data_IF_236759100195
#
_entry.id   IF_236759100195
#
_cell.length_a   1.000
_cell.length_b   1.000
_cell.length_c   1.000
_cell.angle_alpha   90.00
_cell.angle_beta   90.00
_cell.angle_gamma   90.00
#
_symmetry.space_group_name_H-M   'P 1'
#
loop_
_entity.id
_entity.type
_entity.pdbx_description
1 polymer ?
#
# COMPACT_ATOMS: atom_id res chain seq x y z
N UNK A 1 20.91 -2.77 10.58
CA UNK A 1 21.18 -2.08 8.62
C UNK A 1 20.15 -0.95 8.51
N UNK A 2 18.77 -1.21 8.88
CA UNK A 2 17.72 -0.41 8.77
C UNK A 2 18.12 1.22 9.27
N UNK A 3 18.06 0.81 10.90
CA UNK A 3 18.72 2.22 11.47
C UNK A 3 19.26 3.10 11.20
N UNK A 4 20.63 1.92 10.89
CA UNK A 4 22.02 2.60 10.77
C UNK A 4 22.23 3.36 9.13
N UNK A 5 20.99 2.73 8.46
CA UNK A 5 20.71 3.57 6.87
C UNK A 5 20.13 4.95 7.01
N UNK A 6 19.52 5.12 8.05
CA UNK A 6 18.89 6.15 8.75
C UNK A 6 17.16 6.13 8.69
N UNK A 7 16.61 4.98 8.83
CA UNK A 7 15.11 5.42 8.71
C UNK A 7 14.78 5.27 9.97
N UNK A 8 14.03 5.79 10.22
CA UNK A 8 13.30 7.03 11.74
C UNK A 8 11.67 5.85 11.91
N UNK A 9 11.44 5.23 11.12
CA UNK A 9 9.72 4.53 11.52
C UNK A 9 10.17 3.04 11.03
N UNK A 10 10.24 2.39 11.97
CA UNK A 10 10.44 0.83 12.32
C UNK A 10 9.09 0.25 12.22
N UNK A 11 8.44 -0.33 11.39
CA UNK A 11 7.61 -1.27 11.73
C UNK A 11 7.84 -2.76 11.83
N UNK A 12 7.61 -3.49 13.62
CA UNK A 12 8.03 -4.07 14.30
C UNK A 12 7.11 -5.35 14.04
N UNK A 13 7.42 -6.70 13.51
CA UNK A 13 6.50 -7.38 13.30
C UNK A 13 7.01 -9.00 13.28
N UNK A 14 6.41 -9.89 13.99
CA UNK A 14 7.24 -11.13 14.20
C UNK A 14 5.92 -11.87 14.53
N UNK A 15 5.03 -12.06 13.70
CA UNK A 15 3.70 -12.79 13.36
C UNK A 15 3.93 -13.71 13.23
N UNK A 16 4.35 -14.11 11.90
CA UNK A 16 5.12 -14.92 11.24
C UNK A 16 5.55 -15.98 12.02
N UNK A 17 5.23 -17.52 11.91
CA UNK A 17 6.49 -18.61 12.45
C UNK A 17 7.36 -19.07 11.52
N UNK A 18 8.57 -19.62 11.80
CA UNK A 18 9.87 -19.54 11.27
C UNK A 18 9.45 -21.17 11.14
N UNK A 19 10.53 -21.95 10.15
CA UNK A 19 10.34 -22.89 9.69
C UNK A 19 10.58 -24.35 11.07
N UNK A 20 9.42 -25.40 11.27
CA UNK A 20 9.08 -25.57 12.37
C UNK A 20 8.28 -24.70 12.75
N UNK A 21 7.74 -24.08 13.00
CA UNK A 21 6.64 -23.24 13.64
C UNK A 21 4.77 -23.52 13.41
N UNK A 22 4.01 -23.27 13.89
CA UNK A 22 2.50 -22.78 13.03
C UNK A 22 3.21 -21.54 12.49
N UNK A 23 2.19 -21.52 11.34
CA UNK A 23 2.14 -20.66 10.60
C UNK A 23 2.10 -18.96 11.13
N UNK A 24 0.84 -18.93 12.39
CA UNK A 24 0.85 -17.81 12.65
C UNK A 24 1.77 -18.10 14.43
N UNK A 25 1.87 -17.30 14.98
CA UNK A 25 2.33 -17.25 16.83
C UNK A 25 1.25 -16.96 17.51
N UNK A 26 1.58 -17.35 18.80
CA UNK A 26 1.09 -16.68 19.75
C UNK A 26 1.23 -15.71 20.39
N UNK A 27 0.50 -14.74 20.40
CA UNK A 27 0.94 -13.02 20.78
C UNK A 27 2.11 -12.81 22.07
N UNK A 28 2.48 -14.00 22.76
CA UNK A 28 3.23 -13.84 24.30
C UNK A 28 4.90 -14.01 23.12
N UNK A 29 5.15 -14.96 22.43
CA UNK A 29 5.77 -15.20 21.34
C UNK A 29 6.70 -14.55 20.23
N UNK A 30 5.55 -13.75 19.63
CA UNK A 30 5.23 -12.39 18.48
C UNK A 30 5.58 -11.35 19.57
N UNK A 31 5.38 -10.72 20.71
CA UNK A 31 5.96 -9.81 21.73
C UNK A 31 7.23 -9.94 21.70
N UNK A 32 7.21 -11.04 22.45
CA UNK A 32 8.86 -11.49 23.63
C UNK A 32 9.94 -11.28 21.61
N UNK A 33 9.76 -11.29 20.69
CA UNK A 33 10.60 -11.40 19.28
C UNK A 33 10.54 -9.77 18.98
N UNK A 34 9.36 -9.05 18.85
CA UNK A 34 9.16 -7.77 18.47
C UNK A 34 10.51 -7.07 19.62
N UNK A 35 10.07 -7.17 21.19
CA UNK A 35 10.91 -6.49 22.42
C UNK A 35 12.33 -6.90 22.10
N UNK A 36 12.84 -8.00 21.70
CA UNK A 36 14.08 -8.39 21.23
C UNK A 36 14.56 -7.29 19.72
N UNK A 37 13.87 -7.45 18.89
CA UNK A 37 14.27 -6.57 17.82
C UNK A 37 14.13 -4.34 17.95
N UNK A 38 13.13 -5.10 18.91
CA UNK A 38 13.52 -3.26 19.32
C UNK A 38 14.47 -2.70 20.56
N UNK A 39 15.30 -3.70 20.97
CA UNK A 39 16.34 -3.32 22.06
C UNK A 39 17.58 -3.18 20.69
N UNK A 40 17.25 -4.24 19.53
CA UNK A 40 18.57 -3.61 18.67
C UNK A 40 18.32 -2.75 17.69
N UNK A 41 17.40 -2.50 17.93
CA UNK A 41 17.09 -0.95 17.05
C UNK A 41 17.31 0.10 18.04
N UNK A 42 17.11 0.07 19.27
CA UNK A 42 17.51 1.16 20.13
C UNK A 42 19.54 1.28 20.56
N UNK A 43 19.87 -0.04 20.51
CA UNK A 43 21.05 -0.10 20.49
C UNK A 43 21.81 1.00 19.02
N UNK A 44 21.50 0.56 17.70
CA UNK A 44 21.90 0.68 16.80
C UNK A 44 21.39 2.41 16.21
N UNK A 45 20.68 2.68 16.92
CA UNK A 45 19.99 3.98 16.88
C UNK A 45 21.24 5.09 17.45
N UNK A 46 21.83 4.65 18.50
CA UNK A 46 22.49 5.40 19.57
C UNK A 46 22.52 6.97 19.54
N UNK A 47 21.10 6.59 20.23
CA UNK A 47 20.25 8.14 20.95
C UNK A 47 19.18 9.05 20.21
N UNK A 48 19.22 8.52 18.39
CA UNK A 48 18.59 8.60 17.70
C UNK A 48 16.95 8.54 17.97
N UNK A 49 15.81 9.50 18.01
CA UNK A 49 14.48 8.93 18.09
C UNK A 49 14.15 8.26 16.66
N UNK A 50 13.77 7.13 17.01
CA UNK A 50 12.95 5.69 16.42
C UNK A 50 11.36 5.74 16.65
N UNK A 51 10.75 6.21 15.80
CA UNK A 51 9.20 5.75 16.15
C UNK A 51 9.06 4.40 15.45
N UNK A 52 8.37 3.63 16.11
CA UNK A 52 7.85 2.09 15.98
C UNK A 52 6.67 1.92 15.85
N UNK A 53 6.43 0.88 15.12
CA UNK A 53 4.99 0.02 14.85
C UNK A 53 4.83 -1.28 14.86
N UNK A 54 3.76 -1.83 16.11
CA UNK A 54 3.61 -3.18 16.11
C UNK A 54 2.56 -3.61 15.83
N UNK A 55 2.55 -4.75 15.64
CA UNK A 55 1.07 -5.49 15.65
C UNK A 55 1.44 -5.52 13.77
N UNK A 56 0.05 -6.84 13.65
CA UNK A 56 0.23 -7.00 11.96
C UNK A 56 -1.62 -7.22 11.71
N UNK A 57 -2.35 -6.86 10.73
CA UNK A 57 -2.87 -7.39 9.90
C UNK A 57 -3.03 -8.78 9.99
N UNK A 58 -4.08 -9.14 10.89
CA UNK A 58 -4.53 -10.85 10.79
C UNK A 58 -5.84 -10.80 10.26
N UNK A 59 -5.98 -11.35 8.88
CA UNK A 59 -4.76 -12.55 8.36
C UNK A 59 -4.27 -11.15 7.14
N UNK A 60 -2.86 -11.74 7.02
CA UNK A 60 -2.04 -10.90 6.30
C UNK A 60 -3.26 -10.08 4.56
N UNK A 61 -2.40 -9.08 4.17
CA UNK A 61 -2.98 -8.25 2.60
C UNK A 61 -3.15 -9.46 1.57
N UNK A 62 -4.87 -9.35 1.73
CA UNK A 62 -5.28 -9.69 0.68
C UNK A 62 -5.95 -11.18 0.81
N UNK A 63 -5.60 -11.62 2.26
CA UNK A 63 -5.93 -12.73 3.25
C UNK A 63 -7.04 -12.84 3.47
N UNK A 64 -7.92 -11.26 3.59
CA UNK A 64 -9.20 -11.45 4.72
C UNK A 64 -9.73 -12.33 3.69
N UNK A 65 -11.54 -12.94 4.74
CA UNK A 65 -12.46 -13.14 4.33
C UNK A 65 -13.34 -12.82 4.68
N UNK A 66 -14.32 -12.37 4.05
CA UNK A 66 -15.83 -11.74 3.66
C UNK A 66 -16.41 -12.11 5.35
N UNK A 67 -16.97 -11.26 6.12
CA UNK A 67 -18.50 -11.63 7.24
C UNK A 67 -19.53 -12.19 6.35
N UNK A 68 -20.87 -12.38 7.40
CA UNK A 68 -21.92 -12.80 6.81
C UNK A 68 -22.77 -11.29 6.21
N UNK A 69 -22.47 -10.39 5.92
CA UNK A 69 -22.63 -9.01 5.87
C UNK A 69 -21.77 -8.91 4.47
N UNK A 70 -20.89 -9.47 4.31
CA UNK A 70 -19.99 -9.81 2.94
C UNK A 70 -18.88 -8.53 3.64
N UNK A 71 -18.37 -7.95 4.14
CA UNK A 71 -17.70 -7.05 4.19
C UNK A 71 -16.30 -7.55 5.07
N UNK A 72 -15.30 -7.24 5.06
CA UNK A 72 -14.21 -7.23 5.85
C UNK A 72 -14.14 -7.22 7.29
N UNK A 73 -13.62 -8.15 8.34
CA UNK A 73 -14.29 -8.09 9.54
C UNK A 73 -13.10 -6.81 10.11
N UNK A 74 -13.52 -5.45 11.15
CA UNK A 74 -12.33 -5.48 11.80
C UNK A 74 -11.80 -5.96 12.68
N UNK A 75 -10.73 -5.47 13.03
CA UNK A 75 -9.93 -5.98 14.64
C UNK A 75 -11.01 -5.49 15.91
N UNK A 76 -10.95 -6.36 16.56
CA UNK A 76 -11.84 -5.96 17.75
C UNK A 76 -10.80 -5.19 19.06
N UNK A 77 -11.70 -4.30 19.47
CA UNK A 77 -11.04 -3.75 20.72
C UNK A 77 -10.33 -5.10 21.54
N UNK A 78 -11.37 -5.90 21.84
CA UNK A 78 -10.29 -6.79 22.68
C UNK A 78 -9.43 -7.48 22.43
N UNK A 79 -8.92 -7.86 20.93
CA UNK A 79 -7.68 -8.28 20.73
C UNK A 79 -6.90 -7.09 20.28
N UNK A 80 -7.10 -6.07 19.84
CA UNK A 80 -6.41 -4.69 19.67
C UNK A 80 -5.16 -4.73 21.37
N UNK A 81 -6.21 -4.69 22.39
CA UNK A 81 -6.37 -4.60 23.75
C UNK A 81 -5.02 -5.63 24.22
N UNK A 82 -5.27 -6.72 23.91
CA UNK A 82 -4.32 -7.96 24.25
C UNK A 82 -3.12 -7.85 23.70
N UNK A 83 -2.85 -7.66 22.32
CA UNK A 83 -1.67 -7.13 21.09
C UNK A 83 -0.81 -6.30 22.15
N UNK A 84 -1.56 -4.56 23.03
CA UNK A 84 -0.94 -3.97 23.47
C UNK A 84 -0.59 -4.53 24.67
N UNK A 85 -1.08 -5.01 25.49
CA UNK A 85 -0.98 -5.96 26.97
C UNK A 85 0.30 -7.06 26.71
N UNK A 86 0.33 -7.82 25.68
CA UNK A 86 1.18 -8.66 25.53
C UNK A 86 2.77 -7.78 25.18
N UNK A 87 2.45 -6.85 24.26
CA UNK A 87 3.92 -6.23 23.88
C UNK A 87 4.19 -5.44 25.33
N UNK A 88 3.11 -4.73 26.04
CA UNK A 88 4.23 -3.68 27.14
C UNK A 88 4.81 -4.77 28.09
N UNK A 89 3.95 -5.91 28.37
CA UNK A 89 5.00 -7.08 29.43
C UNK A 89 6.13 -7.35 28.87
N UNK A 90 5.79 -8.14 27.63
CA UNK A 90 7.50 -8.42 26.83
C UNK A 90 8.33 -7.20 26.65
N UNK A 91 8.17 -5.91 26.53
CA UNK A 91 9.30 -4.90 26.70
C UNK A 91 9.71 -4.83 27.82
N UNK A 92 8.49 -4.52 29.04
CA UNK A 92 9.04 -5.07 30.11
C UNK A 92 9.94 -6.30 30.66
N UNK A 93 9.78 -7.20 30.14
CA UNK A 93 10.52 -8.15 30.17
C UNK A 93 12.07 -8.32 30.06
N UNK A 94 12.29 -7.77 28.78
CA UNK A 94 13.10 -7.98 27.71
C UNK A 94 14.19 -6.01 28.62
N UNK A 95 13.83 -5.42 29.42
CA UNK A 95 14.54 -3.83 29.25
C UNK A 95 14.46 -2.89 28.93
N UNK A 96 13.13 -2.92 27.86
CA UNK A 96 13.10 -1.87 26.72
C UNK A 96 12.04 -0.74 27.37
N UNK A 97 12.17 -0.77 28.74
CA UNK A 97 10.57 0.01 29.34
C UNK A 97 10.48 1.64 28.45
N UNK A 98 11.52 1.86 28.17
CA UNK A 98 10.81 3.29 27.66
C UNK A 98 10.84 3.32 26.42
N UNK A 99 10.28 2.77 25.38
CA UNK A 99 9.88 2.29 24.04
C UNK A 99 8.55 2.57 24.15
N UNK A 100 7.88 2.91 25.28
CA UNK A 100 6.15 2.71 24.95
C UNK A 100 5.81 4.39 24.57
N UNK A 101 6.46 5.57 24.33
CA UNK A 101 6.48 6.20 24.31
C UNK A 101 7.16 6.77 22.93
N UNK A 102 7.74 5.77 22.21
CA UNK A 102 8.22 5.77 21.12
C UNK A 102 7.25 4.52 19.94
N UNK A 103 6.27 3.57 20.50
CA UNK A 103 5.69 3.10 19.64
C UNK A 103 4.41 4.25 19.36
N UNK A 104 4.08 4.64 18.16
CA UNK A 104 3.85 5.58 17.23
C UNK A 104 2.40 4.78 16.29
N UNK A 105 3.05 3.40 16.33
CA UNK A 105 1.57 2.93 15.56
C UNK A 105 1.24 1.24 16.00
N UNK A 106 0.21 1.12 15.91
CA UNK A 106 -0.78 -0.24 16.16
C UNK A 106 -1.26 -1.11 14.28
N UNK A 107 -0.50 -1.46 14.10
CA UNK A 107 -1.39 -2.07 12.67
C UNK A 107 -2.52 -3.01 13.22
N UNK A 108 -4.00 -2.62 13.15
CA UNK A 108 -5.04 -3.22 12.52
C UNK A 108 -6.16 -2.99 11.87
N UNK A 109 -7.02 -4.07 11.63
CA UNK A 109 -7.81 -4.56 10.31
C UNK A 109 -9.04 -3.20 10.29
N UNK A 110 -9.34 -1.89 9.66
CA UNK A 110 -10.69 -1.55 9.43
C UNK A 110 -11.82 -1.97 8.89
N UNK A 111 -11.14 -3.46 8.55
CA UNK A 111 -12.20 -3.47 7.27
C UNK A 111 -12.04 -3.35 5.81
N UNK A 112 -10.79 -2.93 5.62
CA UNK A 112 -10.31 -2.42 3.87
C UNK A 112 -9.72 -3.55 3.40
N UNK A 113 -9.72 -3.78 2.10
CA UNK A 113 -9.48 -4.42 1.11
C UNK A 113 -9.22 -4.73 0.33
N UNK A 114 -9.00 -5.61 -0.91
CA UNK A 114 -8.95 -5.09 -2.11
C UNK A 114 -8.30 -6.93 -2.61
N UNK A 115 -9.17 -7.45 -3.53
CA UNK A 115 -8.70 -9.22 -3.79
C UNK A 115 -8.81 -8.80 -5.56
N UNK A 116 -8.05 -9.38 -6.49
CA UNK A 116 -7.64 -9.14 -7.85
C UNK A 116 -8.89 -8.47 -8.66
N UNK A 117 -10.12 -8.40 -7.98
CA UNK A 117 -10.42 -7.93 -9.47
C UNK A 117 -12.04 -7.05 -8.41
N UNK A 118 -12.00 -6.86 -7.21
CA UNK A 118 -13.05 -6.35 -6.23
C UNK A 118 -12.18 -5.76 -4.71
N UNK A 119 -12.65 -4.49 -4.79
CA UNK A 119 -12.35 -3.66 -3.64
C UNK A 119 -13.47 -4.09 -2.99
N UNK A 120 -12.76 -4.23 -1.68
CA UNK A 120 -13.82 -4.46 -0.63
C UNK A 120 -13.81 -3.16 0.14
N UNK A 121 -14.87 -1.92 -0.09
CA UNK A 121 -14.76 -0.98 0.70
C UNK A 121 -15.16 -1.05 2.58
N UNK A 122 -14.96 -0.02 3.09
CA UNK A 122 -15.01 -0.01 4.39
C UNK A 122 -16.37 0.95 4.23
N UNK A 123 -17.64 -0.05 5.32
CA UNK A 123 -18.94 0.46 5.67
C UNK A 123 -18.80 2.11 6.16
N UNK A 124 -18.93 3.09 5.66
CA UNK A 124 -19.12 4.50 6.74
C UNK A 124 -19.43 4.67 7.97
N UNK A 125 -20.34 3.95 8.53
CA UNK A 125 -21.05 3.98 9.65
C UNK A 125 -19.97 3.15 10.70
N UNK A 126 -19.44 2.15 10.32
CA UNK A 126 -18.19 1.26 10.98
C UNK A 126 -17.64 2.03 12.29
N UNK A 127 -17.72 2.10 13.27
CA UNK A 127 -17.44 2.25 14.85
C UNK A 127 -16.46 1.02 15.45
N UNK A 128 -15.49 0.37 15.13
CA UNK A 128 -14.98 -0.47 16.16
C UNK A 128 -15.10 -0.44 17.60
N UNK A 129 -15.08 1.53 17.52
CA UNK A 129 -14.25 1.18 19.75
C UNK A 129 -12.81 1.52 19.50
N UNK A 130 -12.08 1.18 18.58
CA UNK A 130 -10.32 0.88 18.53
C UNK A 130 -9.89 2.30 19.13
N UNK A 131 -10.30 3.45 19.02
CA UNK A 131 -10.33 4.64 19.55
C UNK A 131 -10.05 4.45 21.30
N UNK A 132 -10.35 4.12 22.04
CA UNK A 132 -10.62 4.20 22.90
C UNK A 132 -8.96 2.73 23.84
N UNK A 133 -8.71 1.68 23.09
CA UNK A 133 -7.88 1.05 22.59
C UNK A 133 -6.36 2.18 22.81
N UNK A 134 -6.64 2.75 21.39
CA UNK A 134 -5.29 3.68 20.83
C UNK A 134 -4.48 4.76 22.12
N UNK A 135 -5.62 5.25 23.11
CA UNK A 135 -5.31 6.26 23.70
C UNK A 135 -4.99 5.66 25.17
N UNK A 136 -4.95 4.17 25.34
CA UNK A 136 -4.00 3.71 26.49
C UNK A 136 -2.37 3.97 26.24
N UNK A 137 -2.40 4.44 25.08
CA UNK A 137 -0.76 4.52 25.10
C UNK A 137 -0.28 6.58 24.29
N UNK A 138 0.33 6.83 24.79
CA UNK A 138 0.14 8.28 24.80
C UNK A 138 0.67 9.10 23.15
N UNK A 139 1.73 8.21 22.85
CA UNK A 139 1.66 8.43 21.37
C UNK A 139 1.24 7.57 20.30
N UNK A 140 0.38 6.65 20.34
CA UNK A 140 0.14 5.61 19.60
C UNK A 140 -1.51 6.11 18.84
N UNK A 141 -1.18 5.91 17.55
CA UNK A 141 -2.29 5.51 16.47
C UNK A 141 -2.22 4.52 15.72
N UNK A 142 -3.39 4.36 15.09
CA UNK A 142 -3.29 3.09 14.39
C UNK A 142 -2.90 3.34 12.75
N UNK A 143 -2.13 2.33 12.94
CA UNK A 143 -1.93 1.93 11.55
C UNK A 143 -2.74 1.39 10.13
N UNK A 144 -3.16 1.38 9.11
CA UNK A 144 -4.36 0.49 8.52
C UNK A 144 -3.09 0.20 6.58
N UNK A 145 -3.05 -1.08 6.73
CA UNK A 145 -2.67 -1.65 5.46
C UNK A 145 -3.71 -2.00 4.15
N UNK A 146 -3.18 -1.86 3.08
CA UNK A 146 -4.17 -2.20 2.21
C UNK A 146 -5.22 -1.27 2.08
N UNK A 147 -5.32 0.01 2.63
CA UNK A 147 -6.32 1.50 2.20
C UNK A 147 -6.21 1.39 0.60
N UNK A 148 -5.67 0.86 -0.25
CA UNK A 148 -5.63 0.78 -1.78
C UNK A 148 -7.12 1.44 -2.26
N UNK A 149 -7.11 1.96 -3.24
CA UNK A 149 -8.28 2.03 -3.91
C UNK A 149 -9.51 2.15 -3.55
N UNK A 150 -9.85 2.91 -2.24
CA UNK A 150 -11.55 2.86 -1.34
C UNK A 150 -11.50 4.42 -2.05
N UNK A 151 -13.06 4.35 -1.80
CA UNK A 151 -13.85 5.66 -2.00
C UNK A 151 -12.97 7.10 -0.96
N UNK A 152 -12.67 8.40 -1.85
CA UNK A 152 -12.00 9.21 -1.14
C UNK A 152 -12.70 10.03 0.23
N UNK A 153 -14.10 8.87 0.60
CA UNK A 153 -14.41 9.54 1.99
C UNK A 153 -14.31 8.52 3.32
N UNK A 154 -13.43 7.43 2.81
CA UNK A 154 -13.62 6.44 3.56
C UNK A 154 -11.56 6.99 4.26
N UNK A 155 -11.09 7.88 3.89
CA UNK A 155 -9.77 7.81 3.83
C UNK A 155 -10.27 9.12 5.34
N UNK A 156 -10.72 10.17 5.04
CA UNK A 156 -11.21 11.04 6.39
C UNK A 156 -11.81 10.02 7.53
N UNK A 157 -13.13 9.10 6.84
CA UNK A 157 -13.31 8.80 8.15
C UNK A 157 -12.25 7.64 8.81
N UNK A 158 -10.93 7.19 8.13
CA UNK A 158 -10.23 6.15 8.53
C UNK A 158 -9.30 7.20 10.06
N UNK A 159 -9.21 8.59 9.19
CA UNK A 159 -8.44 9.53 10.01
C UNK A 159 -9.34 10.08 11.52
N UNK A 160 -10.62 9.98 10.83
CA UNK A 160 -11.80 9.93 12.26
C UNK A 160 -11.29 8.71 13.35
N UNK A 161 -11.59 7.52 12.63
CA UNK A 161 -10.84 6.63 13.69
C UNK A 161 -9.39 6.42 14.34
N UNK A 162 -9.05 7.39 13.92
CA UNK A 162 -7.49 7.31 15.08
C UNK A 162 -6.66 7.00 13.80
N UNK A 163 -6.88 6.16 12.28
CA UNK A 163 -5.94 5.88 11.47
C UNK A 163 -5.23 7.04 10.85
N UNK A 164 -3.80 7.56 11.73
CA UNK A 164 -3.04 8.19 11.54
C UNK A 164 -2.20 7.42 10.31
N UNK A 165 -1.77 6.59 10.02
CA UNK A 165 -0.70 5.99 9.13
C UNK A 165 -2.01 4.68 7.95
N UNK A 166 -2.52 5.60 7.20
CA UNK A 166 -2.77 4.76 5.81
C UNK A 166 -2.00 4.47 4.50
N UNK A 167 -1.49 2.87 4.84
CA UNK A 167 -0.36 2.72 3.82
C UNK A 167 -1.17 2.09 2.31
N UNK A 168 -0.55 2.97 1.58
CA UNK A 168 -0.78 2.87 -0.26
C UNK A 168 0.27 2.10 -0.70
N UNK A 169 0.32 1.16 -1.96
CA UNK A 169 1.30 0.98 -2.66
C UNK A 169 0.69 1.00 -3.96
N UNK A 170 0.03 -0.51 -4.25
CA UNK A 170 -0.30 -0.98 -5.48
C UNK A 170 -1.30 -0.37 -6.11
N UNK A 171 -1.85 0.67 -5.55
CA UNK A 171 -2.86 1.85 -6.28
C UNK A 171 -2.18 2.84 -6.99
N UNK A 172 -0.35 2.99 -6.62
CA UNK A 172 0.33 3.81 -7.45
C UNK A 172 1.27 2.77 -8.64
N UNK A 173 1.06 1.82 -8.03
CA UNK A 173 2.04 0.98 -9.73
C UNK A 173 1.12 0.82 -10.39
N UNK A 174 -0.07 0.94 -10.37
CA UNK A 174 -1.33 0.37 -11.22
C UNK A 174 -1.96 1.54 -11.69
N UNK A 175 -1.87 2.96 -11.10
CA UNK A 175 -1.89 3.87 -11.88
C UNK A 175 -0.81 4.24 -12.93
N UNK A 176 0.44 4.09 -12.65
CA UNK A 176 1.63 3.85 -13.41
C UNK A 176 1.79 3.16 -14.49
N UNK A 177 0.61 1.78 -13.74
CA UNK A 177 0.85 0.83 -15.61
C UNK A 177 -0.30 1.39 -16.15
N UNK A 178 -1.28 1.56 -15.96
CA UNK A 178 -2.26 2.55 -16.39
C UNK A 178 -2.16 3.26 -17.40
N UNK A 179 -1.20 4.35 -16.75
CA UNK A 179 -0.21 5.76 -17.60
C UNK A 179 0.10 5.00 -18.75
N UNK A 180 0.98 3.81 -18.64
CA UNK A 180 1.89 3.51 -19.24
C UNK A 180 1.13 2.96 -20.50
N UNK A 181 0.34 1.73 -20.50
CA UNK A 181 -0.87 1.00 -21.20
C UNK A 181 -1.33 1.76 -22.21
N UNK A 182 -2.13 2.99 -21.39
CA UNK A 182 -2.71 3.95 -22.46
C UNK A 182 -1.56 4.95 -23.47
N UNK A 183 -0.45 5.87 -22.89
CA UNK A 183 0.32 5.66 -23.73
C UNK A 183 0.53 4.76 -25.30
N UNK A 184 0.95 3.54 -24.99
CA UNK A 184 1.14 2.62 -25.79
C UNK A 184 -0.12 2.35 -27.06
N UNK A 185 -1.26 2.24 -26.06
CA UNK A 185 -2.64 2.41 -27.06
C UNK A 185 -2.67 3.65 -27.45
N UNK A 186 -2.46 4.84 -27.41
CA UNK A 186 -2.09 5.88 -28.23
C UNK A 186 -1.78 5.73 -29.22
N UNK A 187 -0.31 5.45 -28.96
CA UNK A 187 0.71 5.38 -30.11
C UNK A 187 -0.13 3.91 -31.18
N UNK A 188 -0.54 3.20 -30.96
CA UNK A 188 -1.85 2.44 -32.05
C UNK A 188 -1.94 3.02 -32.97
N UNK A 189 -2.85 4.22 -32.46
CA UNK A 189 -3.99 4.74 -33.75
C UNK A 189 -3.26 4.92 -34.66
N UNK A 190 -1.83 5.17 -34.69
CA UNK A 190 -0.77 5.48 -35.78
C UNK A 190 -0.08 4.24 -35.87
N UNK A 191 -0.51 3.08 -35.56
CA UNK A 191 0.51 1.89 -36.04
C UNK A 191 2.42 2.10 -35.35
N UNK A 192 1.97 2.98 -34.60
CA UNK A 192 3.30 3.36 -33.77
C UNK A 192 3.62 2.85 -32.19
N UNK A 193 2.67 1.99 -31.83
CA UNK A 193 2.78 1.46 -30.44
C UNK A 193 4.14 0.86 -30.63
N UNK A 194 4.55 0.42 -28.99
CA UNK A 194 5.48 -0.21 -28.60
C UNK A 194 5.51 -1.98 -28.23
N UNK A 195 4.29 -2.27 -27.91
CA UNK A 195 3.76 -3.51 -27.71
C UNK A 195 3.85 -3.68 -26.15
N UNK A 196 3.93 -2.98 -25.40
CA UNK A 196 4.24 -2.94 -24.01
C UNK A 196 3.58 -4.09 -23.02
N UNK A 197 2.13 -4.38 -23.38
CA UNK A 197 1.20 -5.39 -23.04
C UNK A 197 1.90 -6.85 -23.00
N UNK A 198 2.23 -6.85 -24.70
CA UNK A 198 2.74 -8.05 -24.62
C UNK A 198 4.02 -8.25 -24.52
N UNK A 199 4.91 -7.69 -24.53
CA UNK A 199 6.14 -7.55 -24.21
C UNK A 199 5.92 -8.13 -22.26
N UNK A 200 5.39 -7.14 -21.20
CA UNK A 200 4.84 -7.51 -20.07
C UNK A 200 4.25 -9.04 -20.07
N UNK A 201 3.36 -9.35 -20.59
CA UNK A 201 2.57 -10.05 -20.84
C UNK A 201 3.42 -12.23 -20.70
N UNK A 202 4.60 -11.73 -21.72
CA UNK A 202 5.55 -12.51 -22.10
C UNK A 202 6.34 -12.66 -20.71
N UNK A 203 7.13 -11.31 -20.24
CA UNK A 203 7.74 -11.82 -19.57
C UNK A 203 7.07 -12.10 -17.99
N UNK A 204 5.71 -11.84 -17.56
CA UNK A 204 5.15 -12.57 -16.40
C UNK A 204 4.83 -13.76 -16.77
N UNK A 205 4.57 -14.53 -18.05
CA UNK A 205 4.06 -15.97 -18.36
C UNK A 205 5.88 -16.24 -18.54
N UNK A 206 6.49 -15.82 -18.36
CA UNK A 206 8.47 -16.47 -18.56
C UNK A 206 9.03 -16.42 -17.31
N UNK A 207 8.14 -15.91 -16.25
CA UNK A 207 8.65 -16.10 -14.51
C UNK A 207 7.38 -15.77 -13.61
N UNK A 208 6.93 -16.97 -13.62
CA UNK A 208 5.42 -16.60 -12.98
C UNK A 208 5.24 -16.15 -11.27
N UNK A 209 6.52 -16.50 -10.86
CA UNK A 209 6.76 -16.62 -9.46
C UNK A 209 6.06 -15.27 -8.62
N UNK A 210 6.12 -14.16 -9.05
CA UNK A 210 5.73 -13.18 -8.30
C UNK A 210 3.79 -12.92 -8.69
N UNK A 211 3.38 -13.79 -9.24
CA UNK A 211 1.68 -13.60 -9.52
C UNK A 211 0.97 -14.75 -9.15
N UNK A 212 1.76 -16.29 -9.67
CA UNK A 212 1.27 -17.35 -9.01
C UNK A 212 0.43 -17.90 -8.27
N UNK A 213 1.08 -17.37 -6.87
CA UNK A 213 0.20 -17.71 -5.56
C UNK A 213 -0.62 -16.68 -5.50
N UNK A 214 -1.09 -15.58 -6.56
CA UNK A 214 -1.96 -14.53 -6.08
C UNK A 214 -3.46 -14.83 -7.26
N UNK A 215 -2.72 -15.13 -8.29
CA UNK A 215 -3.99 -15.55 -9.24
C UNK A 215 -4.35 -17.18 -9.13
N UNK A 216 -5.09 -17.18 -8.83
CA UNK A 216 -5.77 -18.50 -9.04
C UNK A 216 -6.03 -18.83 -10.45
N UNK A 217 -6.53 -18.36 -11.47
CA UNK A 217 -7.15 -18.52 -12.75
C UNK A 217 -5.99 -18.71 -13.84
N UNK A 218 -4.30 -17.72 -13.08
CA UNK A 218 -3.53 -17.21 -13.85
C UNK A 218 -3.86 -16.95 -15.27
N UNK A 219 -4.88 -16.57 -15.70
CA UNK A 219 -5.56 -15.97 -16.88
C UNK A 219 -4.65 -14.75 -17.27
N UNK A 220 -4.60 -13.72 -18.34
CA UNK A 220 -4.12 -12.56 -18.99
C UNK A 220 -4.45 -11.32 -18.39
N UNK A 221 -5.80 -11.25 -18.29
CA UNK A 221 -6.62 -10.24 -17.63
C UNK A 221 -5.90 -10.03 -16.15
N UNK A 222 -6.09 -11.17 -15.35
CA UNK A 222 -5.42 -11.37 -13.74
C UNK A 222 -4.29 -10.40 -13.60
N UNK A 223 -3.07 -10.72 -14.80
CA UNK A 223 -1.63 -10.09 -15.05
C UNK A 223 -1.96 -9.14 -15.17
N UNK A 224 -2.90 -8.40 -16.53
CA UNK A 224 -2.73 -7.25 -16.17
C UNK A 224 -4.02 -5.68 -15.81
N UNK A 225 -4.75 -7.13 -15.34
CA UNK A 225 -5.71 -5.51 -14.82
C UNK A 225 -5.94 -6.32 -13.15
N UNK A 226 -5.56 -6.89 -12.84
CA UNK A 226 -5.59 -7.44 -10.90
C UNK A 226 -5.15 -6.55 -10.33
N UNK A 227 -6.04 -6.04 -9.43
CA UNK A 227 -5.56 -4.65 -8.25
C UNK A 227 -4.30 -4.90 -7.30
N UNK A 228 -4.29 -5.99 -6.68
CA UNK A 228 -3.27 -6.69 -6.61
C UNK A 228 -1.65 -6.77 -7.00
N UNK A 229 -2.09 -5.59 -7.95
CA UNK A 229 -0.96 -5.27 -9.22
C UNK A 229 0.77 -5.77 -9.09
N UNK A 230 0.13 -7.32 -9.16
CA UNK A 230 1.62 -8.10 -9.61
C UNK A 230 2.59 -7.87 -10.35
N UNK A 231 2.27 -7.51 -11.45
CA UNK A 231 3.21 -6.72 -12.40
C UNK A 231 3.80 -6.06 -12.15
N UNK A 232 3.73 -4.80 -10.81
CA UNK A 232 4.80 -4.31 -10.35
C UNK A 232 6.39 -4.78 -10.01
N UNK A 233 6.31 -6.39 -9.56
CA UNK A 233 7.98 -6.52 -9.48
C UNK A 233 8.00 -6.63 -10.73
N UNK A 234 7.91 -6.65 -12.07
CA UNK A 234 8.51 -6.57 -13.28
C UNK A 234 8.97 -5.87 -13.81
N UNK A 235 8.72 -4.22 -13.79
CA UNK A 235 8.66 -3.19 -13.96
C UNK A 235 10.48 -2.94 -13.64
N UNK A 236 11.55 -3.09 -12.86
CA UNK A 236 12.93 -3.57 -12.53
C UNK A 236 13.42 -4.55 -13.64
N UNK A 237 12.60 -5.39 -14.42
CA UNK A 237 13.04 -6.22 -15.29
C UNK A 237 13.82 -5.36 -16.79
N UNK A 238 14.71 -5.74 -16.95
CA UNK A 238 15.50 -5.22 -17.78
C UNK A 238 14.77 -5.18 -19.25
N UNK A 239 14.11 -6.62 -19.69
CA UNK A 239 13.38 -6.26 -20.73
C UNK A 239 11.60 -4.90 -20.84
N UNK A 240 11.36 -5.15 -19.43
CA UNK A 240 10.42 -3.98 -19.06
C UNK A 240 11.28 -2.50 -19.10
N UNK A 241 11.84 -2.28 -18.61
CA UNK A 241 12.65 -1.42 -18.63
C UNK A 241 13.00 -0.94 -20.09
N UNK A 242 13.65 -1.70 -21.22
CA UNK A 242 13.72 -1.52 -22.13
C UNK A 242 12.25 -1.03 -23.35
N UNK A 243 11.40 -1.92 -22.69
CA UNK A 243 10.39 -1.61 -23.58
C UNK A 243 9.58 -0.07 -23.24
N UNK A 244 9.76 -0.08 -21.64
CA UNK A 244 9.03 1.57 -21.26
C UNK A 244 10.03 2.16 -21.96
N UNK A 245 11.53 2.42 -21.63
CA UNK A 245 12.32 3.26 -22.66
C UNK A 245 11.97 3.58 -24.10
N UNK A 246 11.57 2.41 -24.86
CA UNK A 246 11.33 2.63 -26.04
C UNK A 246 9.98 3.12 -26.37
N UNK A 247 9.17 3.53 -25.69
CA UNK A 247 7.92 4.12 -25.32
C UNK A 247 8.03 5.40 -25.11
N UNK A 248 8.76 5.89 -24.24
CA UNK A 248 9.30 7.18 -23.96
C UNK A 248 9.84 7.98 -25.29
N UNK A 249 10.78 7.35 -25.84
CA UNK A 249 11.49 7.63 -26.53
C UNK A 249 10.61 8.09 -28.04
N UNK A 250 10.01 7.48 -28.25
CA UNK A 250 8.75 7.15 -29.60
C UNK A 250 8.01 8.73 -28.57
N UNK A 251 7.53 8.76 -27.74
CA UNK A 251 6.98 9.85 -27.45
C UNK A 251 7.65 11.37 -27.32
N UNK A 252 8.93 10.87 -27.16
CA UNK A 252 9.56 12.22 -27.37
C UNK A 252 9.46 12.75 -28.43
N UNK A 253 9.45 11.88 -30.15
CA UNK A 253 9.85 11.92 -31.21
C UNK A 253 8.61 12.51 -31.63
N UNK A 254 7.23 12.12 -30.86
CA UNK A 254 5.87 12.25 -31.60
C UNK A 254 5.07 12.86 -30.18
N UNK A 255 4.84 14.15 -30.51
CA UNK A 255 3.58 14.82 -30.02
C UNK A 255 2.22 14.60 -30.02
N UNK A 256 1.49 13.70 -28.42
CA UNK A 256 0.10 13.39 -29.12
C UNK A 256 -0.72 14.24 -29.20
N UNK A 257 -1.68 14.13 -30.41
CA UNK A 257 -2.72 15.17 -30.12
C UNK A 257 -3.61 15.09 -29.35
N UNK A 258 -4.02 16.64 -28.88
CA UNK A 258 -5.15 16.05 -27.23
C UNK A 258 -6.47 15.35 -27.75
N UNK A 259 -7.18 15.39 -28.85
CA UNK A 259 -7.91 14.09 -29.43
C UNK A 259 -7.79 12.87 -29.06
N UNK A 260 -6.79 12.39 -29.57
CA UNK A 260 -6.22 10.89 -29.54
C UNK A 260 -5.31 10.91 -27.70
N UNK A 261 -5.06 11.58 -26.61
CA UNK A 261 -5.10 11.55 -25.39
C UNK A 261 -6.62 11.67 -24.91
N UNK A 262 -8.17 12.04 -25.42
CA UNK A 262 -9.07 12.16 -24.89
C UNK A 262 -9.74 10.35 -25.08
N UNK A 263 -9.24 9.54 -25.88
CA UNK A 263 -9.70 8.38 -26.13
C UNK A 263 -8.79 7.76 -24.86
N UNK A 264 -7.71 7.87 -24.59
CA UNK A 264 -7.22 6.62 -23.37
C UNK A 264 -6.82 7.54 -22.00
N UNK A 265 -7.26 8.61 -21.71
CA UNK A 265 -6.99 9.05 -20.23
C UNK A 265 -8.17 10.26 -20.25
N UNK A 266 -8.58 9.64 -18.59
CA UNK A 266 -9.66 10.73 -18.26
C UNK A 266 -9.36 12.33 -18.32
N UNK A 267 -10.45 13.07 -18.48
CA UNK A 267 -10.56 14.19 -18.28
C UNK A 267 -9.42 15.15 -17.30
N UNK A 268 -9.42 14.78 -15.66
CA UNK A 268 -8.75 14.83 -14.68
C UNK A 268 -7.13 14.93 -14.78
N UNK A 269 -7.15 13.76 -15.44
CA UNK A 269 -5.73 13.56 -15.75
C UNK A 269 -5.19 14.29 -16.95
N UNK A 270 -5.69 14.73 -17.86
CA UNK A 270 -5.45 15.91 -18.49
C UNK A 270 -5.36 16.92 -17.99
N UNK A 271 -6.47 17.73 -17.14
CA UNK A 271 -6.47 18.76 -16.59
C UNK A 271 -5.05 18.82 -15.73
N UNK A 272 -5.07 17.97 -14.63
CA UNK A 272 -3.68 17.48 -14.12
C UNK A 272 -2.59 17.60 -14.67
N UNK A 273 -2.04 17.04 -15.65
CA UNK A 273 -0.53 16.91 -16.67
C UNK A 273 -0.31 18.34 -17.13
N UNK A 274 -1.12 19.11 -17.59
CA UNK A 274 -1.56 20.52 -17.84
C UNK A 274 -0.33 21.42 -16.99
N UNK A 275 -1.10 21.23 -15.96
CA UNK A 275 0.01 21.81 -14.31
C UNK A 275 1.06 21.24 -13.85
N UNK A 276 1.84 20.51 -14.78
CA UNK A 276 2.91 19.83 -14.36
C UNK A 276 4.11 19.96 -15.46
N UNK A 277 5.14 19.84 -15.35
CA UNK A 277 6.53 19.89 -15.57
C UNK A 277 7.26 18.82 -16.57
N UNK A 278 7.60 18.92 -17.74
CA UNK A 278 8.69 17.74 -18.46
C UNK A 278 8.23 17.74 -20.11
N UNK A 279 8.38 16.22 -19.91
CA UNK A 279 7.63 16.28 -21.63
C UNK A 279 6.17 15.70 -21.15
N UNK A 280 5.39 15.37 -22.02
CA UNK A 280 4.29 15.26 -22.58
C UNK A 280 3.92 13.68 -22.04
N UNK A 281 4.90 12.56 -22.08
CA UNK A 281 4.92 11.39 -21.34
C UNK A 281 4.92 11.15 -19.64
N UNK A 282 5.65 12.31 -19.63
CA UNK A 282 6.18 12.10 -18.25
C UNK A 282 4.80 12.85 -17.15
N UNK A 283 4.21 13.90 -17.82
CA UNK A 283 3.53 14.79 -17.07
C UNK A 283 2.01 14.07 -16.86
N UNK A 284 1.70 13.35 -18.15
CA UNK A 284 0.26 12.30 -17.90
C UNK A 284 0.49 11.25 -17.21
N UNK A 285 1.76 10.64 -16.82
CA UNK A 285 2.54 9.07 -15.97
C UNK A 285 2.53 9.85 -14.40
N UNK A 286 2.72 11.08 -14.10
CA UNK A 286 2.99 11.57 -13.37
C UNK A 286 1.35 12.75 -12.41
N UNK A 287 0.39 12.97 -13.64
CA UNK A 287 -0.58 13.35 -13.22
C UNK A 287 -0.92 12.17 -12.90
N UNK A 288 -1.61 10.61 -13.75
CA UNK A 288 -1.63 9.43 -12.97
C UNK A 288 -2.16 8.73 -11.61
N UNK A 289 -0.49 9.20 -11.67
CA UNK A 289 -0.18 8.65 -10.33
C UNK A 289 -0.80 10.05 -9.23
N UNK A 290 -0.37 11.04 -9.16
CA UNK A 290 -0.81 12.25 -8.06
C UNK A 290 -2.14 12.39 -7.99
N UNK A 291 -3.18 12.15 -9.14
CA UNK A 291 -4.80 11.39 -8.56
C UNK A 291 -4.85 10.05 -7.79
N UNK A 292 -4.20 9.15 -7.95
CA UNK A 292 -4.54 8.07 -7.09
C UNK A 292 -3.99 8.81 -5.80
N UNK A 293 -2.92 9.42 -5.51
CA UNK A 293 -2.96 9.94 -4.40
C UNK A 293 -3.45 11.11 -3.53
N UNK A 294 -4.19 11.81 -4.15
CA UNK A 294 -5.13 12.86 -4.00
C UNK A 294 -6.08 12.53 -2.83
N UNK A 295 -6.97 11.26 -2.73
CA UNK A 295 -7.47 10.89 -1.71
C UNK A 295 -6.93 10.64 -0.17
N UNK A 296 -5.91 10.95 -0.20
CA UNK A 296 -4.66 10.75 0.80
C UNK A 296 -4.44 11.28 1.38
N UNK A 297 -4.71 13.02 0.96
CA UNK A 297 -4.45 14.13 1.24
C UNK A 297 -5.53 14.80 1.53
N UNK A 298 -5.63 14.14 3.62
CA UNK A 298 -7.18 14.80 4.07
C UNK A 298 -6.96 16.35 4.73
N UNK A 299 -6.21 17.56 4.23
CA UNK A 299 -5.88 17.93 4.91
C UNK A 299 -6.82 19.33 3.97
N UNK A 300 -8.09 18.86 3.66
CA UNK A 300 -8.78 19.81 2.68
C UNK A 300 -10.67 19.93 2.61
N UNK A 301 -10.93 19.09 3.66
CA UNK A 301 -12.46 19.10 3.77
C UNK A 301 -12.55 20.17 5.26
N UNK A 302 -11.75 20.99 5.56
CA UNK A 302 -12.33 22.36 6.29
C UNK A 302 -12.35 23.43 6.13
N UNK A 303 -11.22 23.56 4.33
CA UNK A 303 -10.69 25.11 4.09
C UNK A 303 -11.65 24.96 2.52
N UNK A 304 -12.62 24.17 2.32
CA UNK A 304 -13.94 24.54 1.43
C UNK A 304 -15.59 25.43 1.76
N UNK A 305 -15.26 24.98 2.93
CA UNK A 305 -16.77 25.76 3.60
C UNK A 305 -15.84 26.63 4.36
N UNK A 306 -15.90 28.08 3.66
CA UNK A 306 -15.85 29.41 4.48
C UNK A 306 -16.07 30.31 3.95
#
# INVERSE_FOLDING_TARGET
SYVEAGFEKIHLDCTEGCAGEGAQLPDAVTATRTANLARVCEEASGGKDILYVIGTEVPPPGGARVDESGDIPATTPQSALATLDAHEKAFKSEGVSDIKSRIAGLVVQPGVEFTPMQVHHMPMERDPGLREVMMRWPSLCLEAHSTDYQDPKVYARLSELGFAFQKVGPALTFAYRQALYALDIALGFSGKNVGLVNTMERLMQSEPKHWQGHYASGNRIDRHVGLADRIRYYWPHPQAQKAVLALRQRLAEIALPDPLLWQVFSPQVLERAECLEGTQAQRLIDAQIEIALDPYDIRDEETKVG
#
